data_IF_741597031677
#
_entry.id   IF_741597031677
#
_cell.length_a   1.000
_cell.length_b   1.000
_cell.length_c   1.000
_cell.angle_alpha   90.00
_cell.angle_beta   90.00
_cell.angle_gamma   90.00
#
_symmetry.space_group_name_H-M   'P 1'
#
loop_
_entity.id
_entity.type
_entity.pdbx_description
1 polymer ?
#
# COMPACT_ATOMS: atom_id res chain seq x y z
N UNK A 1 -14.01 7.22 14.57
CA UNK A 1 -12.64 6.43 14.30
C UNK A 1 -13.41 4.96 14.81
N UNK A 2 -13.24 4.16 13.42
CA UNK A 2 -14.33 3.17 13.18
C UNK A 2 -13.81 1.76 13.80
N UNK A 3 -13.95 0.74 14.60
CA UNK A 3 -13.90 -0.42 14.44
C UNK A 3 -12.96 -1.50 13.77
N UNK A 4 -13.17 -1.07 12.17
CA UNK A 4 -12.27 -1.57 11.06
C UNK A 4 -10.44 -0.83 10.74
N UNK A 5 -10.51 0.50 11.22
CA UNK A 5 -8.85 0.97 11.63
C UNK A 5 -8.43 0.37 12.83
N UNK A 6 -9.03 0.14 13.98
CA UNK A 6 -8.04 -0.24 14.63
C UNK A 6 -7.39 -2.08 14.59
N UNK A 7 -8.60 -2.76 13.99
CA UNK A 7 -8.07 -4.22 13.34
C UNK A 7 -6.76 -3.95 12.27
N UNK A 8 -6.60 -3.12 11.40
CA UNK A 8 -5.16 -2.79 10.55
C UNK A 8 -4.00 -2.55 11.00
N UNK A 9 -4.59 -1.58 12.36
CA UNK A 9 -3.39 -1.28 13.06
C UNK A 9 -2.36 -2.32 13.82
N UNK A 10 -3.67 -3.38 14.32
CA UNK A 10 -3.35 -4.47 14.70
C UNK A 10 -3.33 -6.20 13.83
N UNK A 11 -2.89 -5.88 12.64
CA UNK A 11 -2.54 -6.96 11.85
C UNK A 11 -1.78 -7.70 12.23
N UNK A 12 -1.95 -9.17 12.60
CA UNK A 12 -1.10 -10.31 12.97
C UNK A 12 0.23 -9.87 12.02
N UNK A 13 1.55 -9.78 12.36
CA UNK A 13 2.74 -10.74 11.82
C UNK A 13 2.51 -11.68 11.59
N UNK A 14 2.80 -12.38 10.03
CA UNK A 14 2.15 -13.50 9.97
C UNK A 14 3.75 -13.70 9.28
N UNK A 15 4.48 -15.05 9.32
CA UNK A 15 5.26 -16.05 9.33
C UNK A 15 5.66 -17.22 8.58
N UNK A 16 5.55 -16.91 7.38
CA UNK A 16 5.79 -18.27 7.14
C UNK A 16 7.04 -19.16 6.55
N UNK A 17 7.34 -20.14 7.08
CA UNK A 17 8.83 -20.79 6.87
C UNK A 17 9.17 -21.54 5.23
N UNK A 18 9.83 -21.00 5.04
CA UNK A 18 9.58 -21.66 3.04
C UNK A 18 10.40 -22.70 2.90
N UNK A 19 11.56 -22.86 4.24
CA UNK A 19 12.76 -23.48 4.18
C UNK A 19 13.71 -23.85 5.28
N UNK A 20 14.42 -24.65 5.52
CA UNK A 20 14.73 -25.03 6.78
C UNK A 20 13.77 -25.75 7.93
N UNK A 21 14.95 -25.99 8.90
CA UNK A 21 13.82 -26.34 10.48
C UNK A 21 14.40 -25.04 11.66
N UNK A 22 13.82 -23.97 11.46
CA UNK A 22 14.32 -23.07 12.64
C UNK A 22 13.77 -23.55 13.90
N UNK A 23 14.67 -23.44 14.92
CA UNK A 23 14.41 -23.65 16.71
C UNK A 23 13.29 -22.46 16.80
N UNK A 24 12.67 -22.96 17.74
CA UNK A 24 11.40 -22.16 18.34
C UNK A 24 12.12 -20.91 18.71
N UNK A 25 13.17 -20.73 19.30
CA UNK A 25 13.79 -19.22 19.40
C UNK A 25 14.59 -18.71 18.43
N UNK A 26 14.73 -19.34 17.37
CA UNK A 26 14.96 -18.42 16.51
C UNK A 26 13.89 -17.82 15.31
N UNK A 27 12.74 -18.78 15.68
CA UNK A 27 11.70 -18.15 15.09
C UNK A 27 11.13 -16.43 15.80
N UNK A 28 11.26 -16.88 17.40
CA UNK A 28 10.91 -15.98 18.03
C UNK A 28 11.64 -14.75 17.71
N UNK A 29 13.09 -14.79 17.93
CA UNK A 29 13.83 -13.91 17.39
C UNK A 29 13.54 -13.26 16.30
N UNK A 30 13.62 -13.88 15.24
CA UNK A 30 13.18 -12.89 13.94
C UNK A 30 11.75 -12.48 13.83
N UNK A 31 10.87 -12.50 14.33
CA UNK A 31 9.55 -12.18 14.86
C UNK A 31 9.58 -10.63 15.40
N UNK A 32 10.40 -10.59 16.93
CA UNK A 32 10.47 -9.53 17.60
C UNK A 32 11.14 -8.61 16.80
N UNK A 33 12.69 -8.77 16.26
CA UNK A 33 13.34 -8.07 15.19
C UNK A 33 12.57 -7.98 14.16
N UNK A 34 11.81 -8.20 13.08
CA UNK A 34 10.70 -7.74 12.32
C UNK A 34 9.99 -7.09 13.03
N UNK A 35 9.18 -7.31 13.81
CA UNK A 35 8.27 -6.49 14.59
C UNK A 35 8.75 -4.87 14.98
N UNK A 36 9.79 -4.90 15.71
CA UNK A 36 9.98 -3.84 16.41
C UNK A 36 11.11 -3.43 15.41
N UNK A 37 11.28 -3.43 14.40
CA UNK A 37 11.76 -2.45 12.66
C UNK A 37 10.63 -1.95 12.33
N UNK A 38 9.12 -2.61 11.72
CA UNK A 38 7.89 -2.94 11.28
C UNK A 38 7.40 -1.17 12.42
N UNK A 39 7.43 -1.37 14.00
CA UNK A 39 6.86 -0.25 14.58
C UNK A 39 7.88 0.93 14.37
N UNK A 40 9.07 0.58 14.53
CA UNK A 40 9.91 2.06 13.98
C UNK A 40 9.30 2.94 12.66
N UNK A 41 9.76 1.39 12.07
CA UNK A 41 9.50 2.49 10.54
C UNK A 41 7.49 2.84 10.43
N UNK A 42 7.03 2.23 11.10
CA UNK A 42 5.37 3.09 11.18
C UNK A 42 5.36 4.22 11.71
N UNK A 43 6.00 4.62 12.89
CA UNK A 43 6.01 5.84 13.92
C UNK A 43 7.19 7.17 12.83
N UNK A 44 7.98 6.54 11.88
CA UNK A 44 8.28 7.33 11.23
C UNK A 44 7.86 7.76 9.58
N UNK A 45 6.78 7.33 9.40
CA UNK A 45 5.69 6.96 8.16
C UNK A 45 4.74 8.65 8.36
N UNK A 46 5.28 9.24 7.85
CA UNK A 46 4.48 10.72 7.59
C UNK A 46 3.18 11.07 6.26
N UNK A 47 3.08 9.62 5.99
CA UNK A 47 1.33 9.21 4.78
C UNK A 47 0.86 8.50 6.07
N UNK A 48 -0.46 8.64 5.92
CA UNK A 48 -1.21 7.74 6.66
C UNK A 48 -2.35 7.06 5.61
N UNK A 49 -2.23 5.94 6.46
CA UNK A 49 -2.71 4.38 5.71
C UNK A 49 -4.43 4.40 5.41
N UNK A 50 -4.56 5.46 5.14
CA UNK A 50 -6.03 5.75 4.49
C UNK A 50 -5.67 5.64 3.01
N UNK A 51 -6.57 4.89 2.31
CA UNK A 51 -6.89 4.57 1.05
C UNK A 51 -7.56 6.29 0.58
N UNK A 52 -6.17 6.90 0.07
CA UNK A 52 -6.94 8.39 -0.14
C UNK A 52 -6.94 8.11 -1.91
N UNK A 53 -8.15 8.64 -2.12
CA UNK A 53 -8.12 8.56 -3.91
C UNK A 53 -6.95 9.69 -4.30
N UNK A 54 -5.76 9.57 -5.39
CA UNK A 54 -4.93 10.11 -5.26
C UNK A 54 -5.64 11.59 -6.51
N UNK A 55 -4.84 12.24 -6.36
CA UNK A 55 -5.24 13.66 -7.51
C UNK A 55 -5.40 13.55 -8.47
N UNK A 56 -4.59 12.23 -9.33
CA UNK A 56 -5.02 11.86 -10.76
C UNK A 56 -6.29 11.07 -10.45
N UNK A 57 -6.51 9.97 -9.84
CA UNK A 57 -8.14 9.37 -9.94
C UNK A 57 -9.27 10.30 -10.04
N UNK A 58 -8.97 11.64 -9.18
CA UNK A 58 -9.52 12.67 -9.07
C UNK A 58 -10.26 13.38 -10.22
N UNK A 59 -8.86 13.38 -10.72
CA UNK A 59 -9.16 14.32 -11.85
C UNK A 59 -8.84 13.86 -13.33
N UNK A 60 -8.58 12.69 -13.28
CA UNK A 60 -8.87 11.56 -14.31
C UNK A 60 -9.81 11.52 -15.14
N UNK A 61 -10.85 11.99 -14.85
CA UNK A 61 -12.14 12.26 -15.36
C UNK A 61 -12.61 12.58 -16.89
N UNK A 62 -11.62 13.47 -17.01
CA UNK A 62 -11.53 14.39 -18.25
C UNK A 62 -10.83 13.89 -19.48
N UNK A 63 -10.24 12.65 -18.76
CA UNK A 63 -9.16 12.26 -19.89
C UNK A 63 -9.78 10.38 -20.64
N UNK A 64 -10.55 9.99 -20.01
CA UNK A 64 -11.56 8.76 -20.39
C UNK A 64 -11.99 8.92 -21.75
N UNK A 65 -12.45 9.64 -22.68
CA UNK A 65 -12.43 9.58 -24.15
C UNK A 65 -11.08 9.14 -24.76
N UNK A 66 -11.41 8.31 -24.96
CA UNK A 66 -9.85 7.27 -25.86
C UNK A 66 -9.66 8.44 -27.50
N UNK A 67 -8.27 9.16 -27.50
CA UNK A 67 -8.06 10.00 -28.70
C UNK A 67 -9.08 9.43 -29.69
N UNK A 68 -9.45 9.89 -30.68
CA UNK A 68 -10.66 9.41 -31.11
C UNK A 68 -9.28 10.07 -32.85
N UNK A 69 -8.62 8.41 -33.30
CA UNK A 69 -7.35 8.21 -33.96
C UNK A 69 -8.01 8.39 -35.60
N UNK A 70 -9.71 8.09 -35.56
CA UNK A 70 -10.05 8.13 -36.85
C UNK A 70 -10.65 10.06 -37.43
N UNK A 71 -10.28 10.57 -36.03
CA UNK A 71 -10.37 12.37 -36.74
C UNK A 71 -9.14 13.39 -37.37
N UNK A 72 -8.08 12.21 -37.29
CA UNK A 72 -6.81 12.60 -37.59
C UNK A 72 -6.29 13.93 -36.84
N UNK A 73 -5.02 14.59 -36.95
CA UNK A 73 -4.27 15.16 -35.98
C UNK A 73 -4.87 17.00 -36.13
N UNK A 74 -5.95 16.53 -36.96
CA UNK A 74 -6.61 18.43 -37.38
C UNK A 74 -7.50 18.96 -36.39
N UNK A 75 -7.93 18.33 -35.35
CA UNK A 75 -8.99 18.73 -34.21
C UNK A 75 -8.66 19.61 -33.15
N UNK A 76 -7.03 19.65 -32.78
CA UNK A 76 -6.55 20.64 -31.73
C UNK A 76 -6.52 22.12 -31.76
N UNK A 77 -7.66 22.65 -31.47
CA UNK A 77 -7.39 23.96 -31.55
C UNK A 77 -7.59 25.12 -30.21
N UNK A 78 -6.46 24.60 -28.92
CA UNK A 78 -5.87 25.34 -28.06
C UNK A 78 -7.21 25.12 -26.98
#
# INVERSE_FOLDING_TARGET
>A
MTVADDARENAPVVVEVVRGAPTEEELAAAIVVVSEEYAREAASATVTDDVVRSRWELHARGLREPLNRAAGWNGFTG
#
